data_IF_559101223704
#
_entry.id   IF_559101223704
#
_cell.length_a   1.000
_cell.length_b   1.000
_cell.length_c   1.000
_cell.angle_alpha   90.00
_cell.angle_beta   90.00
_cell.angle_gamma   90.00
#
_symmetry.space_group_name_H-M   'P 1'
#
loop_
_entity.id
_entity.type
_entity.pdbx_description
1 polymer ?
#
# COMPACT_ATOMS: atom_id res chain seq x y z
N UNK A 1 13.64 6.26 14.49
CA UNK A 1 12.84 7.69 14.81
C UNK A 1 11.69 7.32 15.48
N UNK A 2 11.05 7.26 16.74
CA UNK A 2 10.21 7.12 17.48
C UNK A 2 8.56 8.27 17.25
N UNK A 3 8.47 8.32 16.23
CA UNK A 3 7.23 9.53 15.58
C UNK A 3 6.18 8.95 15.95
N UNK A 4 6.20 7.59 15.42
CA UNK A 4 4.11 7.44 15.05
C UNK A 4 4.25 7.01 17.04
N UNK A 5 5.13 7.13 17.83
CA UNK A 5 4.31 6.52 18.95
C UNK A 5 4.23 7.80 20.10
N UNK A 6 4.74 8.84 19.90
CA UNK A 6 5.18 10.26 20.81
C UNK A 6 4.67 11.19 19.71
N UNK A 7 4.44 11.26 18.83
CA UNK A 7 4.70 12.54 17.98
C UNK A 7 3.30 12.38 16.85
N UNK A 8 2.63 11.37 17.10
CA UNK A 8 1.45 11.26 16.06
C UNK A 8 0.36 12.21 16.06
N UNK A 9 0.09 12.82 17.53
CA UNK A 9 -0.71 14.42 17.25
C UNK A 9 -0.34 15.59 17.42
N UNK A 10 1.11 15.72 17.23
CA UNK A 10 2.13 16.51 16.48
C UNK A 10 1.53 17.00 14.99
N UNK A 11 1.99 15.72 14.54
CA UNK A 11 2.13 16.51 12.81
C UNK A 11 0.32 16.19 12.49
N UNK A 12 0.63 17.78 11.63
CA UNK A 12 -0.78 17.94 10.94
C UNK A 12 -0.71 17.26 9.71
N UNK A 13 -2.08 16.79 9.08
CA UNK A 13 -2.59 16.17 8.01
C UNK A 13 -1.94 16.51 6.61
N UNK A 14 -1.23 15.68 6.35
CA UNK A 14 0.26 15.75 4.79
C UNK A 14 1.08 16.27 5.01
N UNK A 15 1.52 16.44 6.27
CA UNK A 15 2.95 16.47 6.91
C UNK A 15 4.14 15.65 6.57
N UNK A 16 4.78 15.41 6.08
CA UNK A 16 5.85 14.80 5.76
C UNK A 16 7.31 15.78 6.43
N UNK A 17 7.40 14.19 7.54
CA UNK A 17 9.48 14.18 8.15
C UNK A 17 9.85 13.19 7.47
N UNK A 18 11.18 13.93 7.35
CA UNK A 18 12.32 12.77 6.72
C UNK A 18 13.58 12.70 7.41
N UNK A 19 14.27 11.73 7.52
CA UNK A 19 15.56 12.02 7.61
C UNK A 19 16.44 10.41 7.02
N UNK A 20 17.77 11.36 6.98
CA UNK A 20 18.49 9.92 6.36
C UNK A 20 19.01 9.15 7.41
N UNK A 21 19.12 7.89 7.27
CA UNK A 21 19.94 6.71 8.68
C UNK A 21 21.52 7.73 8.63
N UNK A 22 21.69 7.31 10.11
CA UNK A 22 23.65 7.48 10.11
C UNK A 22 24.47 7.03 9.09
N UNK A 23 23.87 6.88 8.47
CA UNK A 23 24.86 5.71 7.12
C UNK A 23 24.59 6.45 5.68
N UNK A 24 23.95 7.37 5.61
CA UNK A 24 23.24 8.10 4.16
C UNK A 24 22.83 6.73 3.24
N UNK A 25 22.52 6.10 3.76
CA UNK A 25 21.90 4.81 2.71
C UNK A 25 20.57 4.66 2.49
N UNK A 26 19.68 4.98 3.60
CA UNK A 26 18.16 5.10 3.47
C UNK A 26 17.72 5.79 4.22
N UNK A 27 16.91 6.31 3.37
CA UNK A 27 15.09 7.14 3.80
C UNK A 27 14.70 6.54 4.47
N UNK A 28 14.57 7.14 5.62
CA UNK A 28 13.11 7.27 6.70
C UNK A 28 12.25 8.38 6.54
N UNK A 29 10.75 8.07 6.69
CA UNK A 29 9.87 8.93 6.67
C UNK A 29 8.54 8.52 7.40
N UNK A 30 8.33 10.25 7.66
CA UNK A 30 7.10 9.83 8.64
C UNK A 30 6.16 10.73 8.16
N UNK A 31 4.69 10.28 7.11
CA UNK A 31 3.82 10.83 6.67
C UNK A 31 2.46 10.50 7.51
N UNK A 32 1.63 11.87 7.89
CA UNK A 32 0.69 12.10 8.36
C UNK A 32 -0.34 12.44 7.16
N UNK A 33 -1.45 10.59 7.67
CA UNK A 33 -2.51 10.89 7.06
C UNK A 33 -3.72 11.08 7.59
N UNK A 34 -4.54 9.93 7.88
CA UNK A 34 -5.72 9.50 8.79
C UNK A 34 -4.59 9.33 10.04
N UNK A 35 -3.61 8.60 9.48
CA UNK A 35 -2.55 7.85 10.87
C UNK A 35 -1.25 8.06 10.55
N UNK A 36 -0.27 8.58 11.30
CA UNK A 36 1.00 8.05 10.97
C UNK A 36 1.41 7.14 10.19
N UNK A 37 2.09 7.65 8.87
CA UNK A 37 2.74 6.37 8.31
C UNK A 37 4.15 6.37 8.23
N UNK A 38 5.05 5.11 8.59
CA UNK A 38 6.43 5.43 8.59
C UNK A 38 6.53 4.21 6.67
N UNK A 39 7.85 5.27 6.43
CA UNK A 39 8.35 4.79 5.48
C UNK A 39 10.11 4.42 5.16
N UNK A 40 10.53 3.45 5.02
CA UNK A 40 11.93 3.46 4.71
C UNK A 40 12.17 3.45 3.20
N UNK A 41 12.90 3.81 2.34
CA UNK A 41 13.28 3.94 1.30
C UNK A 41 14.69 3.59 0.56
N UNK A 42 15.53 3.45 -0.14
CA UNK A 42 17.22 3.25 -0.51
C UNK A 42 16.90 4.55 -1.77
N UNK A 43 15.83 4.35 -2.48
CA UNK A 43 15.54 5.53 -3.73
C UNK A 43 14.82 6.36 -4.27
N UNK A 44 13.90 6.63 -2.59
CA UNK A 44 12.52 7.26 -2.31
C UNK A 44 13.29 9.23 -2.50
N UNK A 45 13.03 10.01 -3.00
CA UNK A 45 12.93 11.26 -2.93
C UNK A 45 11.97 11.40 -2.30
N UNK A 46 12.27 12.89 -0.97
CA UNK A 46 11.31 13.76 0.28
C UNK A 46 10.45 14.53 -0.63
N UNK A 47 11.22 15.25 -1.40
CA UNK A 47 10.86 16.59 -2.19
C UNK A 47 9.71 16.25 -3.72
N UNK A 48 9.34 15.09 -3.79
CA UNK A 48 8.64 14.57 -4.80
C UNK A 48 7.11 14.60 -4.54
N UNK A 49 6.32 15.45 -4.83
CA UNK A 49 4.55 15.12 -4.64
C UNK A 49 4.14 15.05 -5.71
N UNK A 50 3.22 14.32 -5.85
CA UNK A 50 2.03 14.00 -6.81
C UNK A 50 0.61 14.65 -6.13
N UNK A 51 -0.18 15.10 -7.07
CA UNK A 51 -1.50 15.57 -7.01
C UNK A 51 -2.38 14.03 -7.16
N UNK A 52 -3.12 13.76 -6.54
CA UNK A 52 -4.25 12.66 -6.58
C UNK A 52 -5.39 12.88 -6.06
N UNK A 53 -6.54 12.80 -6.95
CA UNK A 53 -7.99 12.57 -6.43
C UNK A 53 -7.97 11.33 -5.18
N UNK A 54 -8.86 11.65 -3.99
CA UNK A 54 -9.20 10.68 -3.07
C UNK A 54 -10.47 11.02 -2.82
N UNK A 55 -10.71 9.79 -2.13
CA UNK A 55 -11.95 9.69 -1.77
C UNK A 55 -12.04 9.87 -0.07
N UNK A 56 -13.44 10.66 0.28
CA UNK A 56 -13.28 10.30 1.67
C UNK A 56 -13.93 9.34 2.49
N UNK A 57 -12.64 8.52 2.97
CA UNK A 57 -12.87 7.50 4.02
C UNK A 57 -14.35 7.42 4.78
N UNK A 58 -15.10 6.62 5.33
CA UNK A 58 -16.24 5.93 5.86
C UNK A 58 -16.41 6.72 6.85
N UNK A 59 -17.48 7.40 7.23
CA UNK A 59 -17.81 7.98 8.50
C UNK A 59 -17.26 6.99 9.96
N UNK A 60 -17.73 5.69 9.61
CA UNK A 60 -17.04 4.85 10.84
C UNK A 60 -15.35 4.13 10.90
N UNK A 61 -14.80 4.92 10.26
CA UNK A 61 -13.37 4.61 10.47
C UNK A 61 -12.74 5.41 11.28
N UNK A 62 -11.83 4.79 12.13
CA UNK A 62 -11.45 5.21 13.07
C UNK A 62 -10.43 6.50 13.21
N UNK A 63 -9.98 7.31 12.15
CA UNK A 63 -9.87 8.42 12.29
C UNK A 63 -10.62 9.14 11.80
N UNK A 64 -11.98 9.16 10.97
CA UNK A 64 -12.93 9.72 10.16
C UNK A 64 -12.53 11.31 10.99
N UNK A 65 -12.59 11.91 11.84
CA UNK A 65 -12.18 13.24 12.71
C UNK A 65 -11.51 14.04 12.09
N UNK A 66 -9.98 13.54 12.10
CA UNK A 66 -9.04 14.37 11.07
C UNK A 66 -9.45 14.44 9.42
N UNK A 67 -9.74 13.45 9.03
CA UNK A 67 -9.71 13.23 8.20
C UNK A 67 -11.03 13.91 7.09
N UNK A 68 -12.15 14.04 8.40
CA UNK A 68 -13.21 15.07 7.68
C UNK A 68 -13.02 16.29 7.75
N UNK A 69 -11.96 16.95 8.38
CA UNK A 69 -11.48 18.19 8.04
C UNK A 69 -10.96 18.36 7.46
N UNK A 70 -10.00 17.61 6.77
CA UNK A 70 -9.57 18.30 5.58
C UNK A 70 -10.29 17.95 4.11
N UNK A 71 -11.30 16.93 4.01
CA UNK A 71 -12.07 16.67 2.96
C UNK A 71 -13.24 17.24 2.91
N UNK A 72 -13.62 18.47 4.34
CA UNK A 72 -14.71 19.51 4.38
C UNK A 72 -15.87 18.62 4.38
N UNK A 73 -16.68 19.55 3.16
CA UNK A 73 -18.52 18.47 2.78
C UNK A 73 -18.20 17.66 1.70
N UNK A 74 -16.97 17.85 0.95
CA UNK A 74 -16.42 17.06 -0.08
C UNK A 74 -16.17 15.55 0.07
N UNK A 75 -17.17 14.80 -0.95
CA UNK A 75 -16.68 13.41 -0.77
C UNK A 75 -15.49 12.87 -1.63
N UNK A 76 -15.12 13.76 -2.09
CA UNK A 76 -13.55 13.39 -3.09
C UNK A 76 -13.03 14.91 -3.47
N UNK A 77 -11.66 14.64 -2.90
CA UNK A 77 -10.53 15.91 -3.12
C UNK A 77 -9.54 15.92 -3.51
N UNK A 78 -8.89 16.66 -4.17
CA UNK A 78 -7.86 16.73 -4.89
C UNK A 78 -6.48 17.05 -3.76
N UNK A 79 -5.38 15.87 -3.41
CA UNK A 79 -4.75 16.21 -2.47
C UNK A 79 -3.38 15.88 -2.39
N UNK A 80 -2.69 16.31 -1.97
CA UNK A 80 -0.54 16.39 -2.44
C UNK A 80 0.09 15.53 -1.45
N UNK A 81 0.26 14.18 -2.47
CA UNK A 81 0.69 12.88 -1.41
C UNK A 81 2.02 12.76 -1.97
N UNK A 82 2.94 12.45 -1.14
CA UNK A 82 4.48 12.12 -1.41
C UNK A 82 4.47 10.91 -2.49
N UNK A 83 4.99 11.44 -3.25
CA UNK A 83 5.44 10.61 -4.87
C UNK A 83 5.57 9.03 -4.45
N UNK A 84 6.41 8.50 -3.85
CA UNK A 84 6.95 7.08 -3.30
C UNK A 84 5.93 6.64 -2.23
N UNK A 85 5.16 7.43 -1.64
CA UNK A 85 3.58 7.10 -1.09
C UNK A 85 3.23 6.16 -2.52
N UNK A 86 2.65 7.04 -3.36
CA UNK A 86 1.63 7.00 -4.58
C UNK A 86 2.21 5.92 -5.27
N UNK A 87 3.62 5.89 -5.43
CA UNK A 87 3.97 4.58 -6.09
C UNK A 87 3.87 3.39 -5.63
N UNK A 88 4.39 3.35 -3.88
CA UNK A 88 4.03 2.63 -2.97
C UNK A 88 2.90 1.76 -3.22
N UNK A 89 1.38 2.87 -3.16
CA UNK A 89 0.02 2.14 -3.45
C UNK A 89 -0.39 1.31 -5.00
N UNK A 90 0.57 2.00 -6.03
CA UNK A 90 0.54 1.67 -7.13
C UNK A 90 0.95 -0.20 -7.45
N UNK A 91 2.01 -0.07 -6.67
CA UNK A 91 2.89 -1.77 -6.51
C UNK A 91 2.73 -2.39 -5.86
N UNK A 92 2.19 -1.77 -4.39
CA UNK A 92 2.01 -2.67 -3.15
C UNK A 92 0.62 -3.92 -3.50
N UNK A 93 -0.04 -3.67 -4.15
CA UNK A 93 -1.50 -4.91 -4.37
C UNK A 93 -1.34 -5.89 -5.16
N UNK A 94 0.14 -6.12 -5.88
CA UNK A 94 -0.17 -7.39 -6.50
C UNK A 94 0.36 -8.97 -6.06
N UNK A 95 0.71 -9.24 -4.41
CA UNK A 95 0.15 -10.26 -3.69
C UNK A 95 -0.88 -10.21 -3.37
N UNK A 96 -1.67 -8.78 -2.80
CA UNK A 96 -2.72 -8.96 -2.20
C UNK A 96 -3.84 -9.99 -3.40
N UNK A 97 -4.02 -9.45 -4.67
CA UNK A 97 -4.44 -9.28 -6.05
C UNK A 97 -4.42 -11.11 -5.96
N UNK A 98 -3.05 -11.68 -5.66
CA UNK A 98 -2.81 -13.14 -5.77
C UNK A 98 -3.75 -13.99 -5.01
N UNK A 99 -3.26 -13.59 -3.60
CA UNK A 99 -4.27 -14.05 -2.87
C UNK A 99 -5.32 -14.14 -2.61
N UNK A 100 -6.26 -12.91 -2.98
CA UNK A 100 -7.45 -12.99 -3.56
C UNK A 100 -8.22 -13.92 -4.30
N UNK A 101 -7.33 -13.89 -5.75
CA UNK A 101 -7.83 -15.06 -6.81
C UNK A 101 -7.17 -16.76 -6.07
N UNK A 102 -6.46 -16.86 -5.33
CA UNK A 102 -5.97 -18.08 -4.90
C UNK A 102 -7.42 -18.16 -3.73
N UNK A 103 -7.77 -17.24 -2.88
CA UNK A 103 -8.76 -17.65 -1.68
C UNK A 103 -10.70 -17.67 -2.32
N UNK A 104 -10.48 -17.67 -4.03
CA UNK A 104 -11.55 -17.50 -4.70
C UNK A 104 -12.02 -18.98 -5.17
N UNK A 105 -10.62 -18.94 -5.63
CA UNK A 105 -10.55 -20.01 -6.75
C UNK A 105 -9.73 -21.34 -5.90
N UNK A 106 -9.84 -21.31 -4.94
CA UNK A 106 -8.83 -22.40 -3.86
C UNK A 106 -8.89 -23.81 -4.16
N UNK A 107 -7.65 -24.60 -4.99
CA UNK A 107 -7.29 -25.91 -4.76
C UNK A 107 -7.29 -26.45 -3.27
N UNK A 108 -6.70 -25.65 -2.28
CA UNK A 108 -6.77 -26.20 -1.02
C UNK A 108 -8.01 -27.63 -0.65
N UNK A 109 -7.53 -28.64 0.06
CA UNK A 109 -8.66 -29.43 0.87
C UNK A 109 -7.80 -29.61 2.20
N UNK A 110 -8.96 -30.32 3.21
CA UNK A 110 -8.31 -30.86 4.49
C UNK A 110 -7.65 -31.80 4.32
N UNK A 111 -5.75 -31.73 4.76
CA UNK A 111 -4.94 -33.17 4.79
C UNK A 111 -4.45 -32.96 5.81
N UNK A 112 -4.30 -34.56 6.11
CA UNK A 112 -3.86 -34.84 7.20
C UNK A 112 -1.81 -34.69 7.02
N UNK A 113 -1.10 -34.52 5.95
CA UNK A 113 0.23 -34.38 5.65
C UNK A 113 0.20 -33.41 5.59
N UNK A 114 1.57 -32.65 6.16
CA UNK A 114 2.03 -31.21 6.53
C UNK A 114 2.78 -30.83 4.91
N UNK A 115 3.22 -31.64 3.98
CA UNK A 115 3.42 -31.16 2.72
C UNK A 115 2.17 -31.18 1.40
N UNK A 116 1.54 -31.46 2.04
CA UNK A 116 -0.22 -31.27 0.93
C UNK A 116 -0.31 -29.97 0.31
N UNK A 117 -0.47 -29.20 1.27
CA UNK A 117 -0.88 -27.89 1.57
C UNK A 117 0.12 -27.21 0.60
N UNK A 118 1.41 -27.42 0.85
CA UNK A 118 2.80 -26.65 0.19
C UNK A 118 2.57 -27.39 -1.23
N UNK A 119 1.69 -28.26 -1.70
CA UNK A 119 1.78 -29.06 -3.19
C UNK A 119 0.35 -28.41 -3.95
N UNK A 120 -0.65 -28.11 -2.89
CA UNK A 120 -1.75 -27.12 -3.64
C UNK A 120 -1.55 -25.53 -3.55
N UNK A 121 -0.67 -25.13 -2.70
CA UNK A 121 -0.38 -24.05 -2.84
C UNK A 121 0.82 -23.52 -4.35
N UNK A 122 1.45 -24.63 -4.77
CA UNK A 122 2.82 -24.24 -5.57
C UNK A 122 1.09 -24.78 -7.41
N UNK A 123 0.76 -25.39 -6.91
CA UNK A 123 -0.97 -26.02 -7.78
C UNK A 123 -1.06 -24.28 -8.15
N UNK A 124 -1.68 -23.56 -7.20
CA UNK A 124 -2.43 -22.75 -7.14
C UNK A 124 -1.20 -21.31 -7.83
N UNK A 125 -0.56 -21.52 -7.60
CA UNK A 125 0.50 -20.54 -8.47
C UNK A 125 0.77 -20.78 -9.64
N UNK A 126 0.91 -21.94 -9.95
CA UNK A 126 0.79 -22.33 -11.23
C UNK A 126 0.03 -21.74 -12.13
N UNK A 127 -1.42 -22.30 -11.70
CA UNK A 127 -2.69 -21.96 -12.04
C UNK A 127 -2.88 -20.27 -12.37
N UNK A 128 -2.51 -19.52 -11.43
CA UNK A 128 -2.38 -18.32 -11.34
C UNK A 128 -2.11 -17.77 -12.62
N UNK A 129 -0.78 -17.57 -12.83
CA UNK A 129 0.06 -17.57 -13.63
C UNK A 129 -0.06 -17.96 -14.88
N UNK A 130 -0.34 -19.35 -15.34
CA UNK A 130 -1.02 -19.24 -16.63
C UNK A 130 -2.38 -18.81 -17.18
N UNK A 131 -3.18 -18.44 -16.06
CA UNK A 131 -3.80 -17.09 -16.39
C UNK A 131 -3.90 -16.25 -17.01
N UNK A 132 -2.60 -15.42 -16.11
CA UNK A 132 -2.37 -14.21 -16.50
C UNK A 132 -1.60 -14.00 -17.70
N UNK A 133 -0.48 -15.20 -18.16
CA UNK A 133 0.25 -14.94 -19.19
C UNK A 133 0.08 -14.57 -20.53
N UNK A 134 -0.89 -14.63 -21.12
CA UNK A 134 -1.91 -14.70 -22.37
C UNK A 134 -2.05 -13.20 -22.09
N UNK A 135 -2.43 -12.70 -20.73
CA UNK A 135 -2.71 -10.82 -21.01
C UNK A 135 -1.53 -9.81 -21.07
N UNK A 136 0.11 -10.59 -20.87
CA UNK A 136 0.83 -9.64 -20.69
C UNK A 136 1.08 -9.59 -22.57
N UNK A 137 1.43 -10.55 -23.01
CA UNK A 137 1.06 -10.77 -24.71
C UNK A 137 0.53 -10.37 -25.19
N UNK A 138 -0.72 -9.62 -24.66
CA UNK A 138 -1.80 -9.25 -25.67
C UNK A 138 -1.46 -7.58 -24.94
N UNK A 139 -1.32 -7.25 -24.43
CA UNK A 139 -0.49 -5.76 -24.09
C UNK A 139 0.07 -4.82 -24.88
N UNK A 140 1.40 -5.81 -25.26
CA UNK A 140 2.64 -5.04 -25.83
C UNK A 140 2.30 -5.35 -27.33
N UNK A 141 0.85 -5.43 -27.65
CA UNK A 141 0.55 -5.84 -29.20
C UNK A 141 -0.08 -4.49 -29.61
N UNK A 142 -0.38 -3.16 -28.96
CA UNK A 142 -1.02 -2.23 -29.02
C UNK A 142 -0.39 -0.84 -28.76
#
# INVERSE_FOLDING_TARGET
>A
MNIKLYHTDDLEWGELYWDISKKKTVLQAAWKNAQVVLFGSTVAKPNEFVERERKRPVKTSTNAACTRLVFDDLAVKVLRIPLFIDIYNHFMSDVDRFDECTSYYSTQRAKRKTWKPLWYFLFDIVLSNCFRLPSFFTKDSN
#
